data_IF_180933188222
#
_entry.id   IF_180933188222
#
_cell.length_a   1.000
_cell.length_b   1.000
_cell.length_c   1.000
_cell.angle_alpha   90.00
_cell.angle_beta   90.00
_cell.angle_gamma   90.00
#
_symmetry.space_group_name_H-M   'P 1'
#
loop_
_entity.id
_entity.type
_entity.pdbx_description
1 polymer ?
#
# COMPACT_ATOMS: atom_id res chain seq x y z
N UNK A 1 1.97 11.78 13.94
CA UNK A 1 1.10 11.08 13.12
C UNK A 1 1.03 9.33 12.92
N UNK A 2 -0.41 8.86 12.65
CA UNK A 2 -0.28 7.68 13.28
C UNK A 2 -1.11 7.35 12.26
N UNK A 3 -0.72 5.62 11.07
CA UNK A 3 -1.69 5.02 10.53
C UNK A 3 -2.45 4.20 11.06
N UNK A 4 -3.93 4.54 10.50
CA UNK A 4 -4.66 3.72 11.35
C UNK A 4 -5.20 2.82 10.68
N UNK A 5 -5.13 2.63 8.90
CA UNK A 5 -5.49 1.73 8.06
C UNK A 5 -4.80 1.85 6.96
N UNK A 6 -5.78 0.57 6.03
CA UNK A 6 -4.62 0.84 4.53
C UNK A 6 -5.87 0.29 3.93
N UNK A 7 -7.18 1.31 2.95
CA UNK A 7 -7.88 0.54 2.01
C UNK A 7 -7.67 0.27 1.25
N UNK A 8 -8.74 -0.53 0.18
CA UNK A 8 -8.45 -0.36 -1.52
C UNK A 8 -7.11 -0.92 -2.14
N UNK A 9 -6.69 -1.86 -0.84
CA UNK A 9 -5.35 -2.27 -1.61
C UNK A 9 -5.37 -3.81 -2.48
N UNK A 10 -4.91 -2.87 -3.89
CA UNK A 10 -5.22 -3.75 -5.12
C UNK A 10 -3.48 -3.94 -5.79
N UNK A 11 -3.63 -5.01 -7.12
CA UNK A 11 -2.08 -4.31 -7.91
C UNK A 11 -3.00 -3.64 -8.93
N UNK A 12 -1.88 -2.61 -9.05
CA UNK A 12 -1.53 -1.69 -9.92
C UNK A 12 -0.77 -1.91 -10.82
N UNK A 13 0.30 -2.97 -10.74
CA UNK A 13 1.34 -3.32 -12.01
C UNK A 13 1.73 -4.77 -11.73
N UNK A 14 2.66 -5.22 -12.70
CA UNK A 14 3.10 -6.72 -11.99
C UNK A 14 3.30 -7.16 -10.51
N UNK A 15 4.26 -5.69 -10.22
CA UNK A 15 5.24 -5.95 -9.03
C UNK A 15 5.15 -4.86 -8.14
N UNK A 16 3.59 -4.28 -8.58
CA UNK A 16 3.06 -2.87 -7.24
C UNK A 16 1.72 -3.45 -7.43
N UNK A 17 1.57 -2.34 -6.11
CA UNK A 17 0.20 -2.73 -5.13
C UNK A 17 -0.14 -1.06 -5.02
N UNK A 18 -1.16 -0.39 -4.83
CA UNK A 18 -1.69 0.88 -4.33
C UNK A 18 -2.51 0.19 -3.17
N UNK A 19 -2.23 1.45 -2.32
CA UNK A 19 -3.49 1.70 -1.10
C UNK A 19 -3.74 3.05 -0.40
N UNK A 20 -4.98 3.12 -0.35
CA UNK A 20 -5.25 4.42 0.50
C UNK A 20 -4.95 4.26 2.26
N UNK A 21 -3.96 5.12 2.75
CA UNK A 21 -3.89 4.78 3.64
C UNK A 21 -4.08 5.90 4.46
N UNK A 22 -4.82 5.67 5.34
CA UNK A 22 -5.46 6.78 6.45
C UNK A 22 -5.24 7.17 7.74
N UNK A 23 -4.41 8.02 7.03
CA UNK A 23 -3.34 8.64 8.29
C UNK A 23 -4.19 10.05 9.73
N UNK A 24 -4.06 9.37 10.59
CA UNK A 24 -4.18 10.81 11.89
C UNK A 24 -3.45 11.86 12.35
N UNK A 25 -3.46 12.84 11.58
CA UNK A 25 -2.99 14.08 11.34
C UNK A 25 -3.24 15.16 12.60
N UNK A 26 -3.47 15.25 13.67
CA UNK A 26 -3.59 16.34 14.65
C UNK A 26 -5.17 16.16 14.47
N UNK A 27 -5.62 15.03 15.23
CA UNK A 27 -6.88 15.11 15.03
C UNK A 27 -7.95 14.64 14.00
N UNK A 28 -7.07 14.84 12.67
CA UNK A 28 -8.35 14.69 11.34
C UNK A 28 -7.61 13.29 10.55
N UNK A 29 -8.41 12.74 10.40
CA UNK A 29 -8.39 11.69 9.14
C UNK A 29 -7.67 12.35 7.73
N UNK A 30 -6.97 12.62 7.59
CA UNK A 30 -6.48 12.57 6.04
C UNK A 30 -5.96 11.18 5.33
N UNK A 31 -6.04 11.23 3.90
CA UNK A 31 -5.97 10.57 3.12
C UNK A 31 -4.98 10.27 2.46
N UNK A 32 -4.28 9.38 2.16
CA UNK A 32 -2.75 9.39 1.24
C UNK A 32 -2.90 7.98 0.23
N UNK A 33 -2.35 8.02 -1.35
CA UNK A 33 -1.69 6.80 -1.61
C UNK A 33 -0.67 6.15 -1.19
N UNK A 34 -0.07 5.30 -1.00
CA UNK A 34 0.67 4.90 -0.65
C UNK A 34 1.00 3.26 -1.84
N UNK A 35 2.22 3.70 -2.43
CA UNK A 35 2.50 2.64 -3.74
C UNK A 35 3.87 1.83 -2.93
N UNK A 36 3.05 0.48 -3.02
CA UNK A 36 3.92 -0.63 -2.67
C UNK A 36 4.62 -1.62 -3.84
N UNK A 37 5.93 -1.72 -3.77
CA UNK A 37 6.93 -2.01 -4.65
C UNK A 37 7.03 -3.68 -4.01
N UNK A 38 6.80 -4.31 -5.30
CA UNK A 38 6.42 -6.40 -4.38
C UNK A 38 7.68 -6.83 -5.28
N UNK A 39 8.02 -7.65 -3.99
CA UNK A 39 9.05 -8.98 -4.74
C UNK A 39 8.63 -10.26 -4.10
N UNK A 40 7.72 -11.33 -5.15
CA UNK A 40 7.60 -12.79 -4.57
C UNK A 40 6.23 -12.32 -3.46
N UNK A 41 6.14 -12.56 -2.30
CA UNK A 41 5.10 -12.22 -1.06
C UNK A 41 5.33 -11.12 -0.64
N UNK A 42 6.77 -10.33 -0.81
CA UNK A 42 7.18 -9.61 0.19
C UNK A 42 7.08 -7.98 -0.47
N UNK A 43 6.94 -6.86 0.83
CA UNK A 43 7.00 -5.63 0.24
C UNK A 43 8.40 -4.81 0.34
N UNK A 44 8.99 -4.47 -0.54
CA UNK A 44 10.63 -3.88 -0.95
C UNK A 44 10.47 -2.65 -0.66
N UNK A 45 9.70 -1.99 -0.92
CA UNK A 45 9.39 -0.66 -0.36
C UNK A 45 8.17 0.26 -0.77
N UNK A 46 7.72 1.47 0.00
CA UNK A 46 6.95 2.16 -0.13
C UNK A 46 6.56 3.16 -0.18
N UNK A 47 6.29 3.53 -1.83
CA UNK A 47 6.81 5.71 -1.85
C UNK A 47 5.54 6.29 -2.02
N UNK A 48 5.53 7.95 -1.23
CA UNK A 48 4.11 8.14 -1.15
C UNK A 48 3.58 8.26 -2.90
N UNK A 49 2.36 8.45 -3.11
CA UNK A 49 1.75 9.16 -4.42
C UNK A 49 1.00 10.12 -4.18
N UNK A 50 -0.05 10.34 -4.05
CA UNK A 50 -1.10 11.41 -4.10
C UNK A 50 -1.80 10.88 -2.57
N UNK A 51 -1.77 12.86 -2.49
CA UNK A 51 -1.83 12.88 -1.14
C UNK A 51 -3.00 14.12 -0.73
N UNK A 52 -3.32 14.45 0.23
CA UNK A 52 -3.97 15.65 0.47
C UNK A 52 -3.26 17.03 0.66
N UNK A 53 -3.67 17.90 0.43
CA UNK A 53 -2.74 19.50 0.44
C UNK A 53 -2.29 19.74 2.01
N UNK A 54 -3.40 19.48 2.70
CA UNK A 54 -3.30 19.80 3.78
C UNK A 54 -1.53 19.17 4.70
N UNK A 55 -1.20 18.52 4.43
CA UNK A 55 0.51 17.69 4.74
C UNK A 55 1.24 17.97 3.62
N UNK A 56 2.53 18.22 4.32
CA UNK A 56 3.48 18.51 3.29
C UNK A 56 4.44 16.88 2.84
N UNK A 57 4.43 16.64 1.53
CA UNK A 57 5.23 15.65 0.78
C UNK A 57 6.20 15.21 1.45
N UNK A 58 7.11 16.20 2.03
CA UNK A 58 8.02 15.97 3.14
C UNK A 58 7.60 15.27 4.33
N UNK A 59 6.93 15.81 5.14
CA UNK A 59 6.16 14.82 5.94
C UNK A 59 6.16 13.93 6.26
N UNK A 60 5.58 13.57 4.87
CA UNK A 60 4.59 12.27 4.97
C UNK A 60 5.79 11.23 4.22
N UNK A 61 6.26 11.78 3.43
CA UNK A 61 7.54 10.59 3.12
C UNK A 61 8.54 10.28 4.62
N UNK A 62 9.06 11.19 5.34
CA UNK A 62 9.52 10.95 6.52
C UNK A 62 8.54 10.12 7.64
N UNK A 63 7.40 10.28 7.62
CA UNK A 63 6.68 9.52 7.87
C UNK A 63 6.80 8.21 7.74
N UNK A 64 6.53 7.61 6.24
CA UNK A 64 6.99 6.57 5.78
C UNK A 64 7.92 5.88 5.80
N UNK A 65 9.14 6.68 6.04
CA UNK A 65 10.96 6.43 6.49
C UNK A 65 10.77 5.34 7.36
N UNK A 66 10.08 6.34 8.60
CA UNK A 66 10.60 5.95 10.19
C UNK A 66 9.41 4.67 10.63
N UNK A 67 8.57 4.52 10.32
CA UNK A 67 7.61 3.59 10.45
C UNK A 67 7.37 2.21 8.88
N UNK A 68 8.51 2.70 8.19
CA UNK A 68 8.62 1.60 6.91
C UNK A 68 8.09 0.05 7.56
N UNK A 69 8.89 -0.79 8.36
CA UNK A 69 9.08 -2.21 8.77
C UNK A 69 7.70 -2.26 9.15
N UNK A 70 7.18 -1.35 10.01
CA UNK A 70 5.61 -1.81 10.22
C UNK A 70 4.38 -1.56 9.21
N UNK A 71 4.46 -1.18 8.50
CA UNK A 71 3.75 -0.80 7.22
C UNK A 71 4.11 -1.66 6.30
N UNK A 72 5.27 -2.39 6.09
CA UNK A 72 5.48 -3.65 5.53
C UNK A 72 4.74 -4.93 6.32
N UNK A 73 4.72 -4.98 6.79
CA UNK A 73 4.34 -6.22 7.94
C UNK A 73 2.97 -6.08 8.17
N UNK A 74 2.14 -5.11 7.79
CA UNK A 74 0.36 -4.53 7.73
C UNK A 74 0.17 -5.09 6.60
N UNK A 75 0.85 -4.91 5.11
CA UNK A 75 0.24 -5.38 3.89
C UNK A 75 0.72 -7.00 3.72
N UNK A 76 1.78 -7.50 3.94
CA UNK A 76 1.76 -8.90 3.79
C UNK A 76 0.39 -9.64 3.75
N UNK A 77 -0.53 -9.72 4.72
CA UNK A 77 -1.40 -11.18 4.16
C UNK A 77 -2.45 -10.36 2.99
N UNK A 78 -2.44 -8.97 2.82
CA UNK A 78 -3.35 -8.60 1.46
C UNK A 78 -2.01 -8.87 0.38
N UNK A 79 -1.18 -8.87 0.22
CA UNK A 79 0.01 -9.05 -0.73
C UNK A 79 -0.13 -10.70 -1.30
N UNK A 80 -0.52 -11.71 0.04
CA UNK A 80 -0.35 -13.03 -0.52
C UNK A 80 -1.43 -13.08 -1.03
N UNK A 81 -2.55 -12.74 -0.36
CA UNK A 81 -4.04 -12.81 -1.12
C UNK A 81 -4.30 -12.00 -2.21
N UNK A 82 -3.99 -10.99 -2.82
CA UNK A 82 -4.05 -10.61 -4.49
C UNK A 82 -2.90 -11.38 -5.33
N UNK A 83 -2.14 -11.82 -5.22
CA UNK A 83 -1.23 -12.28 -5.80
C UNK A 83 -1.65 -14.12 -5.94
N UNK A 84 -2.30 -14.99 -5.04
CA UNK A 84 -3.16 -16.00 -4.94
C UNK A 84 -4.38 -15.26 -6.32
N UNK A 85 -5.59 -14.47 -6.02
CA UNK A 85 -6.20 -14.30 -6.98
C UNK A 85 -5.72 -13.54 -8.30
N UNK A 86 -4.34 -13.51 -8.72
CA UNK A 86 -4.16 -13.15 -9.73
C UNK A 86 -3.61 -14.83 -10.25
N UNK A 87 -2.84 -15.59 -9.59
CA UNK A 87 -3.10 -16.69 -10.60
C UNK A 87 -4.03 -17.35 -10.93
N UNK A 88 -4.79 -17.49 -9.65
CA UNK A 88 -6.37 -18.12 -9.88
C UNK A 88 -6.95 -17.70 -11.51
N UNK A 89 -7.01 -16.39 -11.39
CA UNK A 89 -7.38 -16.12 -12.70
C UNK A 89 -6.49 -16.13 -13.83
N UNK A 90 -5.51 -16.31 -13.82
CA UNK A 90 -4.74 -16.38 -14.92
C UNK A 90 -4.77 -18.22 -15.57
N UNK A 91 -4.92 -18.52 -14.08
CA UNK A 91 -5.27 -20.22 -14.78
C UNK A 91 -6.97 -20.63 -15.23
N UNK A 92 -7.92 -19.80 -14.86
CA UNK A 92 -9.17 -19.45 -15.49
C UNK A 92 -8.92 -19.24 -17.06
N UNK A 93 -8.66 -18.36 -17.20
CA UNK A 93 -8.63 -17.71 -18.63
C UNK A 93 -7.58 -18.34 -19.73
N UNK A 94 -6.99 -19.86 -19.40
CA UNK A 94 -6.38 -20.83 -20.14
C UNK A 94 -7.21 -21.99 -20.13
N UNK A 95 -8.45 -22.09 -19.50
CA UNK A 95 -9.86 -23.03 -19.58
C UNK A 95 -10.77 -22.92 -20.67
N UNK A 96 -10.75 -21.48 -21.33
CA UNK A 96 -11.75 -21.04 -22.37
C UNK A 96 -11.48 -20.88 -24.06
#
# INVERSE_FOLDING_TARGET
MKLLAVENFRLTGRNMAGGDAIIDYNGRNIKAEFNYYLQGNQCLGIRLGRHEKEVTTALLEDFIRNHLTEFKKMVEPDIARLKKERLERMMQVDHQ
#
